data_IF_363987625669
#
_entry.id   IF_363987625669
#
_cell.length_a   1.000
_cell.length_b   1.000
_cell.length_c   1.000
_cell.angle_alpha   90.00
_cell.angle_beta   90.00
_cell.angle_gamma   90.00
#
_symmetry.space_group_name_H-M   'P 1'
#
loop_
_entity.id
_entity.type
_entity.pdbx_description
1 polymer ?
#
# COMPACT_ATOMS: atom_id res chain seq x y z
N UNK A 1 -1.49 -2.79 -15.14
CA UNK A 1 -0.75 -2.43 -14.09
C UNK A 1 0.55 -1.15 -14.19
N UNK A 2 -0.10 -0.31 -13.35
CA UNK A 2 0.26 0.40 -12.44
C UNK A 2 1.44 0.85 -11.75
N UNK A 3 3.00 0.62 -12.05
CA UNK A 3 3.98 0.04 -11.42
C UNK A 3 4.67 0.84 -10.41
N UNK A 4 4.34 2.54 -10.14
CA UNK A 4 4.56 3.56 -9.58
C UNK A 4 3.51 4.25 -8.89
N UNK A 5 3.81 4.45 -7.54
CA UNK A 5 2.84 5.17 -6.64
C UNK A 5 3.20 6.41 -6.26
N UNK A 6 2.53 6.74 -5.34
CA UNK A 6 2.97 8.19 -4.43
C UNK A 6 4.37 7.88 -3.84
N UNK A 7 4.59 8.84 -3.32
CA UNK A 7 6.20 9.11 -2.69
C UNK A 7 5.76 8.09 -1.15
N UNK A 8 6.45 7.60 -0.73
CA UNK A 8 6.49 6.67 0.95
C UNK A 8 7.19 7.72 1.71
N UNK A 9 5.97 8.26 2.49
CA UNK A 9 6.19 8.24 3.94
C UNK A 9 7.27 8.26 4.96
N UNK A 10 7.46 8.67 5.83
CA UNK A 10 8.61 7.68 7.07
C UNK A 10 7.21 7.02 7.71
N UNK A 11 6.32 7.76 7.93
CA UNK A 11 5.15 6.67 9.01
C UNK A 11 4.38 5.71 8.12
N UNK A 12 4.69 5.80 6.82
CA UNK A 12 3.86 4.67 6.83
C UNK A 12 4.83 3.74 5.23
N UNK A 13 5.91 4.13 5.36
CA UNK A 13 6.54 3.18 4.03
C UNK A 13 8.26 3.77 3.97
N UNK A 14 8.63 3.65 4.62
CA UNK A 14 10.46 4.25 5.22
C UNK A 14 10.42 5.00 4.54
N UNK A 15 10.21 5.83 3.44
CA UNK A 15 10.61 6.91 2.79
C UNK A 15 11.45 6.84 1.35
N UNK A 16 11.34 7.98 0.75
CA UNK A 16 11.73 8.42 -0.55
C UNK A 16 13.95 8.34 -0.26
N UNK A 17 14.12 7.86 0.59
CA UNK A 17 15.52 8.35 1.25
C UNK A 17 16.55 7.47 1.21
N UNK A 18 15.71 6.10 0.97
CA UNK A 18 16.00 5.08 0.56
C UNK A 18 16.78 4.53 -0.71
N UNK A 19 17.80 4.15 -0.94
CA UNK A 19 18.32 3.57 -2.14
C UNK A 19 17.27 2.54 -2.93
N UNK A 20 17.14 3.44 -4.59
CA UNK A 20 16.03 2.55 -5.36
C UNK A 20 14.58 2.53 -5.26
N UNK A 21 14.89 3.51 -4.04
CA UNK A 21 12.74 4.31 -4.26
C UNK A 21 12.44 5.16 -5.07
N UNK A 22 11.21 4.67 -5.76
CA UNK A 22 11.12 5.60 -7.24
C UNK A 22 9.78 5.88 -7.13
N UNK A 23 9.32 7.08 -7.32
CA UNK A 23 8.19 7.32 -6.89
C UNK A 23 7.43 8.31 -7.82
N UNK A 24 6.28 9.01 -8.22
CA UNK A 24 5.22 9.91 -8.70
C UNK A 24 4.88 11.05 -8.01
N UNK A 25 4.87 11.98 -8.13
CA UNK A 25 4.42 13.25 -7.64
C UNK A 25 2.77 12.97 -7.29
N UNK A 26 1.95 13.34 -6.47
CA UNK A 26 0.34 12.80 -5.97
C UNK A 26 -0.06 13.67 -7.32
N UNK A 27 0.36 14.56 -7.94
CA UNK A 27 -0.31 15.06 -9.52
C UNK A 27 -0.46 14.36 -10.42
N UNK A 28 0.88 14.36 -10.45
CA UNK A 28 0.67 13.02 -11.76
C UNK A 28 0.27 11.84 -11.62
N UNK A 29 0.43 11.19 -10.12
CA UNK A 29 -0.50 10.26 -10.08
C UNK A 29 -2.36 10.42 -9.95
N UNK A 30 -2.89 11.43 -9.78
CA UNK A 30 -4.01 11.83 -10.02
C UNK A 30 -4.58 11.63 -11.60
N UNK A 31 -3.56 12.12 -11.94
CA UNK A 31 -3.91 12.89 -13.70
C UNK A 31 -3.91 11.05 -14.76
N UNK A 32 -2.51 10.46 -14.12
CA UNK A 32 -2.78 9.37 -14.96
C UNK A 32 -3.60 8.11 -14.82
N UNK A 33 -4.18 8.00 -13.13
CA UNK A 33 -4.91 7.09 -12.41
C UNK A 33 -6.75 7.74 -13.61
N UNK A 34 -6.73 9.39 -13.34
CA UNK A 34 -7.95 9.75 -14.42
C UNK A 34 -7.93 9.79 -15.83
N UNK A 35 -6.95 9.76 -16.04
CA UNK A 35 -7.24 9.65 -17.69
C UNK A 35 -7.39 7.50 -17.52
N UNK A 36 -6.37 6.82 -17.28
CA UNK A 36 -6.99 5.76 -17.81
C UNK A 36 -8.25 5.44 -17.20
N UNK A 37 -9.08 6.02 -16.46
CA UNK A 37 -10.13 5.56 -15.94
C UNK A 37 -11.02 5.90 -17.29
N UNK A 38 -10.63 7.34 -17.71
CA UNK A 38 -11.66 7.88 -18.77
C UNK A 38 -11.56 7.10 -20.27
N UNK A 39 -10.25 6.27 -20.37
CA UNK A 39 -9.86 5.76 -21.47
C UNK A 39 -10.82 4.56 -21.88
N UNK A 40 -10.34 3.91 -20.32
CA UNK A 40 -11.48 2.45 -20.37
C UNK A 40 -13.08 2.84 -20.60
N UNK A 41 -13.14 3.58 -19.55
CA UNK A 41 -15.01 4.01 -20.03
C UNK A 41 -15.06 4.20 -21.39
N UNK A 42 -14.12 5.57 -22.15
CA UNK A 42 -14.69 5.53 -23.77
C UNK A 42 -14.37 3.91 -24.21
N UNK A 43 -13.80 2.92 -24.02
CA UNK A 43 -14.17 1.70 -24.76
C UNK A 43 -14.94 0.93 -23.93
N UNK A 44 -16.11 1.28 -23.37
CA UNK A 44 -17.77 1.01 -23.11
C UNK A 44 -17.13 0.01 -21.21
N UNK A 45 -16.04 0.61 -20.85
CA UNK A 45 -16.01 -0.07 -19.09
C UNK A 45 -17.12 1.01 -18.54
N UNK A 46 -17.66 0.09 -17.73
CA UNK A 46 -18.95 0.70 -16.82
C UNK A 46 -18.25 0.39 -15.67
N UNK A 47 -17.87 -0.94 -14.70
CA UNK A 47 -17.70 -1.54 -14.03
C UNK A 47 -16.08 -1.52 -13.82
N UNK A 48 -15.48 -1.17 -12.87
CA UNK A 48 -13.97 -0.63 -12.39
C UNK A 48 -13.48 -1.11 -11.15
N UNK A 49 -12.74 -2.21 -10.51
CA UNK A 49 -11.89 -2.36 -9.29
C UNK A 49 -10.49 -1.75 -9.76
N UNK A 50 -10.06 -0.64 -8.58
CA UNK A 50 -8.86 0.03 -8.21
C UNK A 50 -8.59 -1.04 -7.50
N UNK A 51 -7.35 -1.75 -7.40
CA UNK A 51 -6.75 -1.87 -6.17
C UNK A 51 -5.66 -1.46 -5.85
N UNK A 52 -5.91 -1.02 -4.60
CA UNK A 52 -4.85 -0.43 -4.41
C UNK A 52 -3.66 -1.37 -3.71
N UNK A 53 -2.20 -0.95 -4.15
CA UNK A 53 -0.90 -1.79 -3.73
C UNK A 53 0.05 -0.65 -2.33
N UNK A 54 -0.20 0.60 -2.34
CA UNK A 54 0.03 0.80 -1.17
C UNK A 54 -0.76 2.14 -0.36
N UNK A 55 -0.62 2.22 0.94
CA UNK A 55 -1.38 2.93 2.13
C UNK A 55 -1.36 4.28 1.27
N UNK A 56 -0.36 4.81 0.81
CA UNK A 56 0.03 6.61 0.74
C UNK A 56 -0.82 7.13 -0.77
N UNK A 57 -1.20 5.84 -1.94
CA UNK A 57 -1.86 5.77 -2.74
C UNK A 57 -3.46 6.99 -2.20
N UNK A 58 -3.85 6.41 -1.41
CA UNK A 58 -5.43 6.31 -1.16
C UNK A 58 -6.02 7.43 -1.14
N UNK A 59 -5.94 8.55 -0.79
CA UNK A 59 -5.86 9.93 -1.10
C UNK A 59 -5.95 10.48 -2.11
N UNK A 60 -4.84 10.15 -3.23
CA UNK A 60 -4.64 10.35 -4.83
C UNK A 60 -5.20 9.65 -5.55
N UNK A 61 -6.28 8.32 -5.30
CA UNK A 61 -6.66 7.72 -6.04
C UNK A 61 -8.40 8.27 -5.47
N UNK A 62 -8.57 8.72 -4.41
CA UNK A 62 -9.85 9.16 -4.40
C UNK A 62 -9.57 10.27 -5.00
N UNK A 63 -9.05 11.19 -5.07
CA UNK A 63 -9.27 12.71 -6.12
C UNK A 63 -9.18 12.04 -7.69
N UNK A 64 -8.80 11.34 -8.05
CA UNK A 64 -8.48 11.04 -9.25
C UNK A 64 -9.62 9.93 -9.84
N UNK A 65 -10.37 9.61 -9.09
CA UNK A 65 -11.76 8.61 -9.43
C UNK A 65 -12.96 10.11 -9.32
N UNK A 66 -12.96 11.33 -8.51
CA UNK A 66 -13.81 11.99 -8.10
C UNK A 66 -13.36 13.03 -9.66
N UNK A 67 -11.92 13.47 -9.74
CA UNK A 67 -12.08 13.94 -11.53
C UNK A 67 -12.51 13.39 -12.22
N UNK A 68 -12.15 11.88 -12.65
CA UNK A 68 -12.85 11.39 -13.50
C UNK A 68 -14.03 11.39 -13.88
N UNK A 69 -14.67 10.68 -12.57
CA UNK A 69 -16.19 11.18 -12.35
C UNK A 69 -17.05 12.33 -12.66
N UNK A 70 -16.00 13.37 -12.50
CA UNK A 70 -17.04 14.59 -12.27
C UNK A 70 -17.09 14.93 -14.08
N UNK A 71 -16.20 14.50 -14.99
CA UNK A 71 -15.37 15.25 -16.34
C UNK A 71 -16.41 14.05 -17.03
N UNK A 72 -16.51 12.91 -17.46
CA UNK A 72 -17.04 11.97 -17.41
C UNK A 72 -18.88 12.50 -17.35
N UNK A 73 -19.17 12.66 -16.19
CA UNK A 73 -20.69 13.30 -16.11
C UNK A 73 -20.94 14.58 -17.13
N UNK A 74 -19.79 15.31 -17.06
CA UNK A 74 -19.77 16.79 -18.40
C UNK A 74 -19.98 15.95 -19.43
N UNK A 75 -19.70 14.49 -19.82
CA UNK A 75 -19.81 13.91 -20.98
C UNK A 75 -20.86 13.47 -21.62
N UNK A 76 -21.52 13.51 -20.80
CA UNK A 76 -23.48 12.53 -20.42
C UNK A 76 -22.98 10.99 -20.11
N UNK A 77 -21.93 10.55 -18.90
CA UNK A 77 -21.94 9.37 -18.68
C UNK A 77 -21.77 9.13 -17.25
N UNK A 78 -22.82 8.76 -16.64
CA UNK A 78 -23.18 8.68 -15.02
C UNK A 78 -23.10 7.23 -14.48
N UNK A 79 -23.16 6.37 -15.54
CA UNK A 79 -23.65 5.02 -15.10
C UNK A 79 -22.30 3.91 -14.59
N UNK A 80 -21.10 4.86 -14.58
CA UNK A 80 -19.55 4.30 -14.32
C UNK A 80 -19.63 4.12 -12.73
N UNK A 81 -19.79 2.97 -12.39
CA UNK A 81 -19.27 2.17 -10.86
C UNK A 81 -17.48 2.02 -10.51
N UNK A 82 -17.10 2.27 -9.70
CA UNK A 82 -15.68 2.19 -9.34
C UNK A 82 -15.44 1.74 -8.00
N UNK A 83 -15.02 0.69 -7.86
CA UNK A 83 -14.63 0.44 -6.51
C UNK A 83 -13.22 0.59 -5.88
N UNK A 84 -12.24 0.89 -5.20
CA UNK A 84 -11.37 1.05 -5.27
C UNK A 84 -11.12 -0.03 -3.66
N UNK A 85 -9.70 -0.52 -3.59
CA UNK A 85 -10.20 -1.68 -2.87
C UNK A 85 -8.34 -1.71 -2.40
N UNK A 86 -8.28 -1.71 -0.88
CA UNK A 86 -6.96 -1.45 -0.02
C UNK A 86 -6.66 -3.10 0.08
N UNK A 87 -6.16 -3.90 -0.53
CA UNK A 87 -6.08 -5.30 -0.85
C UNK A 87 -6.02 -6.01 0.87
N UNK A 88 -5.16 -4.99 1.76
CA UNK A 88 -4.62 -5.66 2.95
C UNK A 88 -5.89 -5.35 4.43
N UNK A 89 -6.74 -4.29 3.72
CA UNK A 89 -8.27 -4.53 4.46
C UNK A 89 -9.19 -5.78 4.49
N UNK A 90 -8.66 -6.23 3.85
CA UNK A 90 -9.59 -7.71 3.51
C UNK A 90 -9.61 -8.80 4.95
N UNK A 91 -7.89 -8.91 5.18
CA UNK A 91 -7.36 -10.17 6.53
C UNK A 91 -8.64 -9.78 7.33
N UNK A 92 -9.49 -10.64 7.95
CA UNK A 92 -10.02 -10.89 8.85
C UNK A 92 -9.61 -11.14 10.37
N UNK A 93 -10.10 -10.55 11.13
CA UNK A 93 -9.79 -10.29 12.76
C UNK A 93 -8.89 -11.90 13.28
N UNK A 94 -9.39 -12.65 12.75
CA UNK A 94 -9.03 -14.32 12.89
C UNK A 94 -7.44 -14.18 12.47
N UNK A 95 -7.06 -14.09 11.23
CA UNK A 95 -6.07 -14.19 10.39
C UNK A 95 -5.34 -12.96 10.74
N UNK A 96 -5.43 -11.77 11.28
CA UNK A 96 -4.62 -10.67 12.34
C UNK A 96 -4.38 -11.38 13.56
N UNK A 97 -5.09 -11.79 14.61
CA UNK A 97 -4.75 -12.27 15.73
C UNK A 97 -3.67 -13.47 15.56
N UNK A 98 -3.92 -14.48 14.71
CA UNK A 98 -3.15 -15.34 14.03
C UNK A 98 -1.68 -15.32 14.10
N UNK A 99 -1.61 -14.08 13.01
CA UNK A 99 -0.51 -13.67 12.34
C UNK A 99 0.57 -12.89 13.70
N UNK A 100 -0.51 -12.22 14.25
CA UNK A 100 0.12 -11.20 15.39
C UNK A 100 0.09 -11.59 17.03
N UNK A 101 0.29 -12.53 17.36
CA UNK A 101 -0.12 -13.08 18.80
C UNK A 101 0.30 -12.62 19.92
N UNK A 102 1.31 -11.36 19.58
CA UNK A 102 1.56 -10.25 20.45
C UNK A 102 1.11 -9.16 20.25
N UNK A 103 -0.62 -8.74 19.45
CA UNK A 103 -0.63 -7.73 19.27
C UNK A 103 -0.42 -7.30 17.69
N UNK A 104 -1.49 -6.77 16.75
CA UNK A 104 -1.29 -6.23 15.24
C UNK A 104 -0.85 -4.87 15.43
N UNK A 105 0.34 -4.09 14.82
CA UNK A 105 0.92 -2.44 15.03
C UNK A 105 0.26 -1.83 14.38
N UNK A 106 -0.80 -2.29 13.12
CA UNK A 106 -1.63 -1.62 12.42
C UNK A 106 -0.95 -1.33 11.38
N UNK A 107 -1.62 -1.15 10.59
CA UNK A 107 -2.01 -1.01 8.86
C UNK A 107 -0.51 -0.02 8.87
N UNK A 108 -0.52 1.01 9.20
CA UNK A 108 0.51 2.32 8.72
C UNK A 108 2.10 1.77 9.31
N UNK A 109 2.36 0.16 10.04
CA UNK A 109 3.58 -0.19 11.03
C UNK A 109 3.72 -1.08 10.20
N UNK A 110 2.89 -1.83 9.48
CA UNK A 110 3.24 -3.43 8.72
C UNK A 110 3.99 -2.95 7.31
N UNK A 111 4.53 -1.98 7.05
CA UNK A 111 5.69 -1.58 5.92
C UNK A 111 6.99 -2.48 6.19
N UNK A 112 6.87 -3.94 5.22
CA UNK A 112 8.21 -4.78 5.08
C UNK A 112 8.08 -5.44 6.55
N UNK A 113 7.01 -5.55 7.31
CA UNK A 113 6.97 -6.67 8.67
C UNK A 113 6.03 -7.74 8.18
N UNK A 114 5.55 -8.85 9.05
CA UNK A 114 5.40 -10.02 8.96
C UNK A 114 3.70 -10.13 8.18
N UNK A 115 3.31 -9.16 7.82
CA UNK A 115 2.14 -9.77 6.72
C UNK A 115 2.68 -9.71 5.47
N UNK A 116 3.57 -8.33 4.50
CA UNK A 116 3.92 -8.62 3.52
C UNK A 116 5.35 -9.13 3.45
N UNK A 117 6.16 -9.71 4.46
CA UNK A 117 7.09 -10.74 4.49
C UNK A 117 6.49 -11.82 3.82
N UNK A 118 5.96 -12.50 4.86
CA UNK A 118 5.13 -13.75 4.61
C UNK A 118 4.33 -14.10 3.79
N UNK A 119 3.68 -12.96 2.94
CA UNK A 119 3.32 -13.19 1.57
C UNK A 119 4.10 -12.98 0.71
N UNK A 120 5.14 -12.40 0.71
CA UNK A 120 6.40 -13.14 -0.28
C UNK A 120 7.01 -14.19 -0.09
N UNK A 121 7.05 -14.55 1.03
CA UNK A 121 7.77 -15.84 1.50
C UNK A 121 6.77 -16.94 1.03
N UNK A 122 5.26 -17.23 0.77
CA UNK A 122 4.28 -17.61 0.14
C UNK A 122 4.58 -18.06 -1.33
N UNK A 123 4.65 -16.61 -2.20
CA UNK A 123 3.97 -16.21 -3.62
C UNK A 123 6.00 -16.61 -4.32
N UNK A 124 7.10 -15.99 -3.25
CA UNK A 124 8.11 -15.56 -4.07
C UNK A 124 9.42 -16.15 -2.95
N UNK A 125 9.64 -17.45 -2.44
CA UNK A 125 10.64 -17.53 -1.16
C UNK A 125 12.05 -17.32 -1.74
N UNK A 126 12.46 -17.06 -2.81
CA UNK A 126 13.56 -17.12 -3.72
C UNK A 126 14.25 -15.54 -3.54
N UNK A 127 12.89 -14.79 -3.32
CA UNK A 127 13.48 -13.03 -3.01
C UNK A 127 13.52 -13.02 -1.72
N UNK A 128 13.50 -14.02 -0.34
CA UNK A 128 13.44 -13.26 0.97
C UNK A 128 14.30 -13.77 1.65
N UNK A 129 15.65 -13.05 2.11
CA UNK A 129 16.34 -13.78 3.35
C UNK A 129 16.27 -13.03 4.28
N UNK A 130 15.65 -14.21 5.53
CA UNK A 130 15.15 -14.43 6.68
C UNK A 130 16.29 -14.10 7.63
N UNK A 131 17.64 -14.66 6.81
CA UNK A 131 18.45 -13.92 7.74
C UNK A 131 19.06 -12.30 7.98
N UNK A 132 18.52 -11.55 7.04
CA UNK A 132 18.83 -10.06 7.06
C UNK A 132 17.64 -9.32 7.84
N UNK A 133 16.42 -10.46 8.80
CA UNK A 133 15.52 -9.39 9.45
C UNK A 133 16.16 -8.40 10.20
N UNK A 134 15.31 -7.28 10.28
CA UNK A 134 15.91 -6.68 11.28
C UNK A 134 15.00 -6.38 12.09
N UNK A 135 15.72 -6.85 13.52
CA UNK A 135 15.26 -6.99 15.19
C UNK A 135 15.29 -5.30 15.82
N UNK A 136 14.02 -4.93 15.68
CA UNK A 136 13.34 -3.47 16.72
C UNK A 136 12.47 -3.88 16.88
N UNK A 137 11.60 -3.47 17.86
CA UNK A 137 10.34 -2.75 17.96
C UNK A 137 9.83 -2.11 17.07
N UNK A 138 7.91 -2.13 16.68
CA UNK A 138 7.53 -1.50 16.13
C UNK A 138 8.32 0.10 15.86
N UNK A 139 8.29 0.89 14.79
CA UNK A 139 8.74 2.36 14.95
C UNK A 139 8.00 3.05 15.28
N UNK A 140 8.31 3.81 16.74
CA UNK A 140 7.24 5.24 17.72
C UNK A 140 7.51 6.41 16.83
N UNK A 141 6.45 7.00 16.18
CA UNK A 141 6.56 8.32 15.52
C UNK A 141 5.18 9.02 16.72
N UNK A 142 5.42 10.61 16.10
CA UNK A 142 4.75 11.70 17.34
C UNK A 142 3.40 11.46 16.32
N UNK A 143 2.64 12.50 16.82
CA UNK A 143 1.36 11.80 16.42
C UNK A 143 0.99 13.18 15.36
N UNK A 144 2.01 14.10 15.34
CA UNK A 144 2.07 15.36 14.42
C UNK A 144 3.53 15.07 13.42
N UNK A 145 3.08 15.52 12.10
CA UNK A 145 4.33 15.29 11.07
C UNK A 145 4.88 16.55 11.10
N UNK A 146 6.63 16.92 11.13
CA UNK A 146 7.04 17.96 10.47
C UNK A 146 7.84 18.02 9.08
N UNK A 147 8.09 19.07 8.65
CA UNK A 147 8.39 19.13 7.66
C UNK A 147 9.70 20.51 7.47
N UNK A 148 10.58 19.81 6.97
CA UNK A 148 11.04 18.95 6.07
C UNK A 148 11.26 17.41 6.92
N UNK A 149 11.16 16.44 6.30
CA UNK A 149 11.11 15.16 7.37
C UNK A 149 12.35 14.85 7.53
N UNK A 150 12.77 14.36 9.18
CA UNK A 150 13.86 14.20 9.37
C UNK A 150 13.93 12.17 9.25
N UNK A 151 14.90 11.93 8.25
CA UNK A 151 15.36 10.86 7.85
C UNK A 151 15.69 10.28 9.01
N UNK A 152 16.04 10.56 10.08
CA UNK A 152 16.64 10.08 11.39
C UNK A 152 15.40 9.05 12.23
N UNK A 153 14.65 9.62 12.17
CA UNK A 153 13.44 9.09 12.70
C UNK A 153 12.86 7.59 12.20
N UNK A 154 13.46 7.08 10.90
CA UNK A 154 13.09 6.13 10.80
C UNK A 154 14.32 4.85 10.86
N UNK A 155 13.39 3.74 11.30
CA UNK A 155 14.37 2.77 11.31
C UNK A 155 15.52 2.60 10.05
N UNK A 156 16.64 2.71 10.22
CA UNK A 156 17.66 2.24 9.11
C UNK A 156 17.45 1.42 8.16
N UNK A 157 16.63 -0.10 8.63
CA UNK A 157 16.49 -1.09 7.80
C UNK A 157 15.19 -0.55 6.75
N UNK A 158 13.84 0.21 7.08
CA UNK A 158 13.26 1.13 6.25
C UNK A 158 11.91 0.30 6.90
N UNK A 159 11.99 -0.62 7.52
CA UNK A 159 10.95 -1.94 7.54
C UNK A 159 10.98 -1.04 9.08
N UNK A 160 9.10 -0.97 9.13
CA UNK A 160 8.55 -0.01 10.26
C UNK A 160 8.39 -0.84 11.65
N UNK A 161 8.10 -2.42 11.00
CA UNK A 161 7.98 -3.30 12.13
C UNK A 161 9.18 -4.83 12.07
N UNK A 162 9.57 -5.40 12.91
CA UNK A 162 10.49 -6.58 12.32
C UNK A 162 9.25 -7.92 11.40
N UNK A 163 9.85 -8.78 10.64
CA UNK A 163 9.76 -9.54 10.06
C UNK A 163 9.55 -10.56 10.68
N UNK A 164 10.71 -10.85 12.03
CA UNK A 164 11.07 -11.30 12.53
C UNK A 164 10.07 -12.99 12.61
N UNK A 165 8.37 -12.86 12.74
CA UNK A 165 7.62 -13.92 12.74
C UNK A 165 7.08 -13.97 11.72
N UNK A 166 7.44 -13.31 10.38
CA UNK A 166 7.08 -13.98 8.97
C UNK A 166 7.34 -15.56 8.57
N UNK A 167 6.22 -16.16 8.23
CA UNK A 167 6.32 -17.23 7.46
C UNK A 167 5.70 -17.67 6.45
N UNK A 168 5.60 -18.13 5.57
CA UNK A 168 4.97 -18.65 4.55
C UNK A 168 3.46 -19.23 4.69
N UNK A 169 3.38 -19.94 5.62
CA UNK A 169 1.56 -20.74 6.30
C UNK A 169 1.41 -18.90 6.36
N UNK A 170 1.63 -18.13 7.30
CA UNK A 170 1.25 -16.97 7.43
C UNK A 170 0.41 -16.34 6.41
N UNK A 171 1.63 -15.99 5.19
CA UNK A 171 1.62 -15.76 4.09
C UNK A 171 0.44 -16.20 3.28
N UNK A 172 0.24 -17.62 3.25
CA UNK A 172 -0.83 -18.33 2.56
C UNK A 172 -2.10 -17.90 3.31
N UNK A 173 -2.31 -17.76 4.67
CA UNK A 173 -3.43 -17.29 4.96
C UNK A 173 -4.16 -15.81 4.79
N UNK A 174 -2.98 -14.78 4.75
CA UNK A 174 -3.77 -13.58 4.25
C UNK A 174 -4.47 -13.84 2.30
N UNK A 175 -3.09 -14.60 1.63
CA UNK A 175 -3.97 -14.71 0.32
C UNK A 175 -4.70 -15.74 0.08
N UNK A 176 -5.59 -16.62 1.68
CA UNK A 176 -6.48 -16.93 0.86
C UNK A 176 -7.37 -16.30 1.38
N UNK A 177 -7.69 -15.07 1.48
CA UNK A 177 -9.03 -14.07 1.82
C UNK A 177 -8.65 -12.78 0.94
N UNK A 178 -7.66 -12.54 0.60
CA UNK A 178 -7.23 -11.37 -0.59
C UNK A 178 -7.77 -12.45 -1.93
#
# INVERSE_FOLDING_TARGET
>A
TISYGYKSQPKSGGGNHFPGTTSLDGQTLIFLVRDVIKEFTRHGVRKMALMDGHYENNMFLVEAVDLALRELRRDGIDDLRIAKLPYWEYASQATLDAAFPNGFPGWPLEHAGVMETSVMLHLHPEFVNMDKVPMHPPADFPLHDMYPTDPATVPSSGALSSAAAATAEIGKMFMDEY
#
